data_IF_996041655554
#
_entry.id   IF_996041655554
#
_cell.length_a   1.000
_cell.length_b   1.000
_cell.length_c   1.000
_cell.angle_alpha   90.00
_cell.angle_beta   90.00
_cell.angle_gamma   90.00
#
_symmetry.space_group_name_H-M   'P 1'
#
loop_
_entity.id
_entity.type
_entity.pdbx_description
1 polymer ?
#
# COMPACT_ATOMS: atom_id res chain seq x y z
N UNK A 1 -2.66 5.20 22.82
CA UNK A 1 -2.73 5.14 21.59
C UNK A 1 -3.76 4.78 20.51
N UNK A 2 -4.56 5.82 19.67
CA UNK A 2 -5.33 5.30 18.75
C UNK A 2 -4.53 5.30 17.19
N UNK A 3 -4.11 4.51 16.97
CA UNK A 3 -3.54 4.22 15.83
C UNK A 3 -4.42 4.11 14.70
N UNK A 4 -5.52 5.21 14.25
CA UNK A 4 -6.34 4.76 13.16
C UNK A 4 -6.31 4.67 11.71
N UNK A 5 -4.57 3.97 11.47
CA UNK A 5 -3.97 3.49 10.74
C UNK A 5 -4.76 2.13 9.49
N UNK A 6 -5.24 1.78 8.38
CA UNK A 6 -5.99 0.65 8.32
C UNK A 6 -5.13 -0.25 7.08
N UNK A 7 -3.50 0.40 7.07
CA UNK A 7 -2.29 -0.73 6.62
C UNK A 7 -1.41 0.00 7.28
N UNK A 8 -0.55 -0.68 8.19
CA UNK A 8 0.82 -0.71 8.47
C UNK A 8 2.02 -1.49 7.40
N UNK A 9 3.08 -0.68 7.28
CA UNK A 9 3.78 -1.94 6.69
C UNK A 9 5.03 -1.44 7.44
N UNK A 10 5.58 -2.74 7.64
CA UNK A 10 6.90 -3.12 8.61
C UNK A 10 7.93 -2.96 7.69
N UNK A 11 8.53 -2.70 7.29
CA UNK A 11 9.87 -2.43 6.28
C UNK A 11 10.89 -2.45 6.60
N UNK A 12 10.93 -3.19 8.17
CA UNK A 12 12.15 -3.62 8.30
C UNK A 12 13.00 -4.50 8.44
N UNK A 13 13.99 -5.18 8.19
CA UNK A 13 14.71 -6.21 8.06
C UNK A 13 14.35 -6.72 9.89
N UNK A 14 13.92 -8.26 9.18
CA UNK A 14 13.57 -9.14 11.00
C UNK A 14 12.69 -8.67 12.08
N UNK A 15 11.55 -8.06 11.35
CA UNK A 15 10.50 -7.07 11.98
C UNK A 15 8.95 -8.47 12.09
N UNK A 16 9.10 -9.67 11.96
CA UNK A 16 8.46 -10.86 11.34
C UNK A 16 8.83 -11.96 11.67
N UNK A 17 10.49 -11.90 12.37
CA UNK A 17 11.28 -12.77 12.83
C UNK A 17 10.66 -12.97 14.68
N UNK A 18 10.18 -14.37 15.00
CA UNK A 18 10.27 -14.19 16.24
C UNK A 18 11.76 -14.11 17.03
N UNK A 19 11.57 -13.28 18.59
CA UNK A 19 12.83 -13.35 19.11
C UNK A 19 12.55 -14.76 20.16
N UNK A 20 13.12 -15.70 20.11
CA UNK A 20 13.07 -17.08 21.02
C UNK A 20 13.25 -16.62 22.58
N UNK A 21 12.48 -16.44 23.24
CA UNK A 21 12.87 -16.63 24.92
C UNK A 21 12.10 -17.97 25.15
N UNK A 22 12.60 -19.28 25.60
CA UNK A 22 12.49 -20.43 25.97
C UNK A 22 11.10 -19.74 27.67
N UNK A 23 10.00 -20.55 27.07
CA UNK A 23 8.84 -20.32 28.33
C UNK A 23 7.75 -19.18 27.66
N UNK A 24 7.97 -18.75 26.84
CA UNK A 24 7.09 -17.72 26.68
C UNK A 24 5.98 -18.10 24.65
N UNK A 25 5.00 -17.59 24.70
CA UNK A 25 4.13 -17.60 23.51
C UNK A 25 4.96 -16.70 22.58
N UNK A 26 5.34 -17.37 20.92
CA UNK A 26 6.02 -16.25 20.06
C UNK A 26 5.48 -15.52 19.92
N UNK A 27 5.53 -14.11 20.64
CA UNK A 27 5.06 -12.99 20.21
C UNK A 27 5.88 -12.17 19.41
N UNK A 28 5.87 -11.93 18.01
CA UNK A 28 6.20 -10.86 16.84
C UNK A 28 5.33 -9.72 17.06
N UNK A 29 6.43 -8.47 17.01
CA UNK A 29 5.74 -6.88 16.79
C UNK A 29 4.26 -7.13 15.78
N UNK A 30 4.40 -7.97 14.99
CA UNK A 30 3.47 -8.11 14.38
C UNK A 30 2.01 -8.51 14.81
N UNK A 31 1.73 -9.29 15.87
CA UNK A 31 1.49 -9.35 17.06
C UNK A 31 0.90 -8.75 17.77
N UNK A 32 1.56 -7.70 18.08
CA UNK A 32 1.44 -6.36 19.02
C UNK A 32 0.52 -5.14 18.12
N UNK A 33 0.79 -5.18 17.19
CA UNK A 33 -0.17 -4.30 16.55
C UNK A 33 -1.13 -4.83 16.02
N UNK A 34 -1.47 -6.37 15.88
CA UNK A 34 -2.90 -6.86 14.91
C UNK A 34 -4.08 -6.40 16.39
N UNK A 35 -3.71 -5.95 17.53
CA UNK A 35 -4.32 -6.19 18.54
C UNK A 35 -5.15 -4.90 18.39
N UNK A 36 -4.70 -3.60 17.93
CA UNK A 36 -5.35 -2.52 17.08
C UNK A 36 -6.26 -3.07 15.79
N UNK A 37 -7.80 -3.62 17.02
CA UNK A 37 -9.56 -3.93 16.45
C UNK A 37 -9.59 -3.81 14.91
N UNK A 38 -8.68 -2.67 14.14
CA UNK A 38 -9.61 -2.11 12.88
C UNK A 38 -7.50 -2.39 11.47
N UNK A 39 -6.90 -2.20 12.44
CA UNK A 39 -5.58 -2.39 11.38
C UNK A 39 -5.15 -3.54 10.58
N UNK A 40 -4.70 -3.92 9.35
CA UNK A 40 -3.81 -4.47 8.68
C UNK A 40 -2.51 -4.27 8.95
N UNK A 41 -1.86 -5.13 9.13
CA UNK A 41 -0.09 -5.47 8.73
C UNK A 41 0.28 -5.86 7.55
N UNK A 42 1.26 -5.09 6.58
CA UNK A 42 2.43 -6.40 6.16
C UNK A 42 3.65 -6.10 6.41
N UNK A 43 4.17 -7.26 6.96
CA UNK A 43 5.24 -7.42 7.05
C UNK A 43 6.22 -8.96 6.35
N UNK A 44 7.56 -9.37 6.49
CA UNK A 44 8.28 -10.04 6.38
C UNK A 44 8.48 -11.04 7.15
N UNK A 45 8.73 -12.40 6.94
CA UNK A 45 8.85 -13.41 7.71
C UNK A 45 10.61 -13.81 7.74
N UNK A 46 10.95 -12.93 6.63
CA UNK A 46 12.70 -13.12 6.35
C UNK A 46 13.35 -11.87 6.04
N UNK A 47 14.54 -12.08 6.18
CA UNK A 47 15.15 -10.61 5.45
C UNK A 47 15.16 -11.33 3.96
N UNK A 48 14.21 -10.75 2.89
CA UNK A 48 14.22 -10.55 1.88
C UNK A 48 15.15 -9.59 1.04
N UNK A 49 15.73 -9.55 -0.03
CA UNK A 49 16.40 -8.94 -0.89
C UNK A 49 15.52 -7.41 -1.24
N UNK A 50 16.21 -6.40 -1.01
CA UNK A 50 15.95 -5.09 -0.96
C UNK A 50 15.10 -4.54 -2.11
N UNK A 51 15.92 -5.01 -3.52
CA UNK A 51 15.26 -4.73 -4.63
C UNK A 51 13.82 -5.31 -4.98
N UNK A 52 14.24 -6.60 -4.45
CA UNK A 52 12.84 -7.42 -4.69
C UNK A 52 11.95 -6.88 -3.60
N UNK A 53 11.90 -6.52 -2.47
CA UNK A 53 11.08 -6.68 -1.72
C UNK A 53 10.23 -5.13 -2.12
N UNK A 54 11.22 -3.90 -2.54
CA UNK A 54 10.63 -2.49 -3.01
C UNK A 54 9.62 -2.82 -4.32
N UNK A 55 9.82 -3.53 -5.19
CA UNK A 55 9.28 -4.34 -6.81
C UNK A 55 7.91 -4.79 -5.84
N UNK A 56 7.82 -5.45 -5.55
CA UNK A 56 6.26 -6.19 -4.83
C UNK A 56 5.64 -4.98 -4.35
N UNK A 57 6.65 -4.40 -3.61
CA UNK A 57 5.74 -3.26 -2.62
C UNK A 57 5.29 -2.14 -3.31
N UNK A 58 5.85 -1.49 -4.62
CA UNK A 58 5.48 -0.53 -5.69
C UNK A 58 4.14 -1.56 -6.39
N UNK A 59 3.99 -3.01 -6.57
CA UNK A 59 3.00 -3.33 -7.61
C UNK A 59 1.99 -3.32 -6.14
N UNK A 60 2.26 -4.20 -5.62
CA UNK A 60 0.97 -3.48 -3.71
C UNK A 60 0.28 -2.57 -3.86
N UNK A 61 1.07 -1.35 -3.96
CA UNK A 61 0.81 0.28 -3.48
C UNK A 61 -0.08 0.31 -4.93
N UNK A 62 0.38 0.16 -5.68
CA UNK A 62 -0.95 0.19 -7.35
C UNK A 62 -2.13 -0.50 -7.34
N UNK A 63 -1.96 -1.79 -6.77
CA UNK A 63 -2.88 -2.70 -6.85
C UNK A 63 -3.95 -1.97 -5.78
N UNK A 64 -3.52 -1.18 -4.46
CA UNK A 64 -4.44 -0.92 -3.74
C UNK A 64 -5.31 0.29 -3.95
N UNK A 65 -4.37 1.28 -4.87
CA UNK A 65 -4.78 2.60 -5.35
C UNK A 65 -5.75 2.43 -6.55
N UNK A 66 -5.88 1.29 -7.00
CA UNK A 66 -7.07 0.19 -7.93
C UNK A 66 -7.96 0.01 -7.18
N UNK A 67 -8.23 0.24 -6.00
CA UNK A 67 -9.34 -0.29 -5.23
C UNK A 67 -9.37 -1.41 -4.70
N UNK A 68 -8.25 -2.33 -5.21
CA UNK A 68 -8.57 -3.93 -4.83
C UNK A 68 -8.23 -3.95 -3.42
N UNK A 69 -8.77 -4.97 -2.93
CA UNK A 69 -8.66 -5.64 -1.52
C UNK A 69 -7.11 -6.00 -1.15
N UNK A 70 -6.76 -5.63 -0.14
CA UNK A 70 -5.54 -6.33 0.51
C UNK A 70 -4.76 -7.54 0.41
N UNK A 71 -5.64 -8.74 0.16
CA UNK A 71 -4.82 -9.96 0.14
C UNK A 71 -4.82 -10.16 -1.45
N UNK A 72 -5.97 -9.81 -2.36
CA UNK A 72 -5.95 -9.21 -3.40
C UNK A 72 -4.94 -9.06 -4.33
N UNK A 73 -4.32 -7.60 -3.70
CA UNK A 73 -3.51 -6.86 -4.25
C UNK A 73 -1.83 -7.61 -3.91
N UNK A 74 -1.53 -8.18 -2.56
CA UNK A 74 -0.51 -8.78 -2.56
C UNK A 74 -0.82 -9.71 -3.41
N UNK A 75 -1.57 -10.36 -3.67
CA UNK A 75 -1.44 -11.86 -4.57
C UNK A 75 -1.22 -11.49 -5.80
N UNK A 76 -1.95 -10.43 -6.60
CA UNK A 76 -1.71 -9.83 -7.60
C UNK A 76 -0.23 -9.46 -7.58
N UNK A 77 0.18 -8.53 -6.79
CA UNK A 77 1.57 -8.21 -7.08
C UNK A 77 2.71 -8.99 -7.40
N UNK A 78 2.51 -10.55 -6.49
CA UNK A 78 3.37 -11.74 -6.77
C UNK A 78 3.14 -12.10 -7.67
N UNK A 79 2.26 -12.01 -8.21
CA UNK A 79 1.85 -12.68 -9.54
C UNK A 79 2.84 -11.94 -11.13
N UNK A 80 2.43 -10.76 -10.54
CA UNK A 80 3.38 -9.82 -11.85
C UNK A 80 4.57 -9.72 -11.14
N UNK A 81 5.09 -9.43 -10.09
CA UNK A 81 6.17 -10.05 -10.04
C UNK A 81 6.99 -11.11 -10.89
N UNK A 82 6.44 -12.22 -10.88
CA UNK A 82 7.12 -13.69 -11.15
C UNK A 82 6.94 -13.76 -12.42
N UNK A 83 5.53 -13.11 -13.17
CA UNK A 83 6.06 -12.70 -14.44
C UNK A 83 6.59 -12.28 -15.21
N UNK A 84 7.06 -11.17 -14.79
CA UNK A 84 7.85 -10.18 -15.06
C UNK A 84 9.59 -10.61 -15.07
N UNK A 85 9.95 -11.70 -14.25
CA UNK A 85 11.23 -12.13 -13.57
C UNK A 85 11.56 -13.16 -13.70
N UNK A 86 12.82 -13.39 -14.13
CA UNK A 86 12.95 -15.08 -14.49
C UNK A 86 14.71 -15.61 -13.45
N UNK A 87 14.39 -17.09 -13.76
CA UNK A 87 15.73 -17.30 -13.27
C UNK A 87 15.37 -17.24 -11.61
N UNK A 88 16.47 -16.67 -10.61
CA UNK A 88 16.52 -17.20 -9.15
C UNK A 88 15.59 -16.56 -9.02
N UNK A 89 15.36 -15.24 -9.16
CA UNK A 89 14.11 -14.07 -8.82
C UNK A 89 13.10 -14.88 -8.37
N UNK A 90 12.76 -16.31 -9.61
CA UNK A 90 11.35 -17.14 -9.12
C UNK A 90 11.46 -18.08 -8.03
N UNK A 91 12.92 -18.30 -7.26
CA UNK A 91 12.20 -18.87 -6.12
C UNK A 91 12.04 -18.37 -4.97
N UNK A 92 11.08 -18.86 -4.21
CA UNK A 92 10.53 -18.51 -3.27
C UNK A 92 10.79 -17.40 -2.11
N UNK A 93 12.11 -17.80 -2.13
CA UNK A 93 12.89 -17.13 -1.44
C UNK A 93 12.74 -15.46 -1.62
N UNK A 94 12.42 -15.17 -2.40
CA UNK A 94 12.32 -13.88 -3.23
C UNK A 94 11.11 -12.73 -2.95
N UNK A 95 10.19 -13.75 -3.23
CA UNK A 95 8.64 -13.26 -3.35
C UNK A 95 7.23 -13.67 -2.26
N UNK A 96 8.05 -14.65 -1.66
CA UNK A 96 7.29 -15.52 -0.57
C UNK A 96 7.21 -14.45 0.87
N UNK A 97 8.45 -14.24 1.13
CA UNK A 97 8.71 -13.88 2.33
C UNK A 97 7.28 -12.25 2.86
N UNK A 98 7.25 -11.38 1.97
CA UNK A 98 5.76 -10.52 2.80
C UNK A 98 4.43 -11.45 2.66
N UNK A 99 4.08 -11.13 4.25
CA UNK A 99 2.51 -11.57 4.48
C UNK A 99 1.64 -11.08 4.98
N UNK A 100 0.52 -10.48 4.66
CA UNK A 100 -0.32 -9.93 5.29
C UNK A 100 -1.18 -10.12 6.31
N UNK A 101 -1.65 -9.52 7.18
CA UNK A 101 -2.30 -10.18 8.60
C UNK A 101 -2.91 -8.93 9.03
N UNK A 102 -4.60 -9.12 9.46
CA UNK A 102 -5.34 -8.21 9.88
C UNK A 102 -6.75 -8.20 8.72
N UNK A 103 -7.15 -7.06 8.71
CA UNK A 103 -8.22 -6.98 7.92
C UNK A 103 -8.03 -6.24 6.43
N UNK A 104 -8.47 -7.22 5.81
CA UNK A 104 -7.89 -7.39 4.13
C UNK A 104 -8.77 -6.55 2.91
N UNK A 105 -10.13 -5.71 3.58
CA UNK A 105 -10.82 -4.50 3.10
C UNK A 105 -10.14 -3.78 2.60
N UNK A 106 -10.59 -3.18 1.04
CA UNK A 106 -10.04 -2.55 0.24
C UNK A 106 -10.02 -0.78 1.07
N UNK A 107 -8.62 -0.31 0.83
CA UNK A 107 -8.97 0.86 1.44
C UNK A 107 -9.69 2.02 0.11
N UNK A 108 -10.40 2.93 0.85
CA UNK A 108 -10.96 3.83 0.48
C UNK A 108 -10.04 5.25 0.05
N UNK A 109 -8.91 4.71 -0.64
CA UNK A 109 -8.51 6.00 -1.22
C UNK A 109 -9.31 7.13 -2.07
N UNK A 110 -9.40 8.09 -1.07
CA UNK A 110 -10.67 9.17 -1.51
C UNK A 110 -9.85 9.85 -3.19
N UNK A 111 -9.68 9.53 -4.34
CA UNK A 111 -8.86 10.52 -4.93
C UNK A 111 -9.34 11.66 -4.93
N UNK A 112 -8.76 12.27 -4.73
CA UNK A 112 -8.68 13.76 -4.56
C UNK A 112 -8.50 14.49 -5.88
N UNK A 113 -7.44 13.75 -6.14
CA UNK A 113 -7.31 14.26 -7.92
C UNK A 113 -8.11 14.61 -8.93
N UNK A 114 -9.53 14.05 -8.58
CA UNK A 114 -10.55 14.41 -9.92
C UNK A 114 -10.94 16.04 -9.28
N UNK A 115 -10.95 16.00 -7.96
CA UNK A 115 -11.87 17.34 -7.37
C UNK A 115 -10.92 18.60 -7.79
N UNK A 116 -9.31 18.41 -7.87
CA UNK A 116 -8.52 19.69 -8.44
C UNK A 116 -8.26 19.51 -9.84
N UNK A 117 -8.69 18.83 -10.57
CA UNK A 117 -9.21 18.70 -11.65
C UNK A 117 -10.59 19.52 -12.04
N UNK A 118 -11.12 19.21 -11.89
CA UNK A 118 -12.18 20.21 -12.04
C UNK A 118 -12.55 21.54 -11.09
N UNK A 119 -12.08 21.47 -10.05
CA UNK A 119 -11.63 23.09 -9.68
C UNK A 119 -11.11 23.37 -10.61
N UNK A 120 -9.88 23.26 -11.32
CA UNK A 120 -9.02 24.22 -12.18
C UNK A 120 -9.58 24.22 -13.30
N UNK A 121 -10.93 23.56 -13.80
CA UNK A 121 -11.72 23.91 -15.01
C UNK A 121 -12.78 24.63 -14.72
N UNK A 122 -12.89 25.41 -13.36
CA UNK A 122 -13.86 25.91 -13.14
C UNK A 122 -13.44 27.05 -13.14
N UNK A 123 -12.75 27.33 -12.55
CA UNK A 123 -11.51 28.50 -12.40
C UNK A 123 -11.25 29.21 -13.59
N UNK A 124 -10.94 28.62 -14.34
CA UNK A 124 -10.06 28.69 -15.62
C UNK A 124 -11.52 29.31 -16.63
N UNK A 125 -12.55 28.27 -16.54
CA UNK A 125 -13.91 29.22 -17.28
C UNK A 125 -14.59 30.29 -16.44
N UNK A 126 -14.59 30.69 -15.30
CA UNK A 126 -14.65 31.89 -14.92
C UNK A 126 -13.97 32.98 -15.13
N UNK A 127 -12.83 33.20 -14.74
CA UNK A 127 -11.92 33.32 -15.65
C UNK A 127 -12.12 34.08 -16.95
N UNK A 128 -11.75 33.30 -18.01
CA UNK A 128 -12.24 33.28 -19.14
C UNK A 128 -13.40 34.16 -19.42
N UNK A 129 -14.82 33.92 -18.80
CA UNK A 129 -15.95 34.47 -19.04
C UNK A 129 -16.17 36.04 -18.52
N UNK A 130 -15.12 36.20 -17.28
CA UNK A 130 -15.32 37.32 -16.62
C UNK A 130 -13.84 38.33 -17.87
N UNK A 131 -13.34 37.85 -18.83
CA UNK A 131 -12.56 38.61 -19.42
C UNK A 131 -13.60 39.25 -20.68
N UNK A 132 -14.40 37.84 -20.64
CA UNK A 132 -15.05 38.23 -22.59
C UNK A 132 -16.33 39.41 -22.18
N UNK A 133 -16.96 39.26 -20.47
CA UNK A 133 -17.92 40.29 -20.15
C UNK A 133 -17.01 41.80 -20.22
N UNK A 134 -15.68 41.44 -19.64
CA UNK A 134 -15.13 43.10 -19.43
C UNK A 134 -14.82 43.47 -21.01
N UNK A 135 -14.49 43.04 -22.33
CA UNK A 135 -14.07 42.97 -24.17
C UNK A 135 -15.77 43.78 -23.98
N UNK A 136 -16.74 42.73 -23.73
CA UNK A 136 -18.06 43.17 -24.44
C UNK A 136 -18.39 44.74 -23.64
N UNK A 137 -18.30 45.31 -22.20
CA UNK A 137 -18.55 46.31 -22.15
C UNK A 137 -17.98 47.71 -22.72
N UNK A 138 -17.04 47.39 -23.45
CA UNK A 138 -15.64 49.00 -23.86
C UNK A 138 -16.13 48.40 -25.45
#
# INVERSE_FOLDING_TARGET
MNFNSNLAILTGCETGKPVFQTGEYMISLAHTFNFARNGSILTSLWKIDEKTSSEILKLFYNNIKNGLPKDKALHLAKLIFKKKNEGRLLTPCYWSGSILMGNIAPIALNSYKNLFIYTSIIVSISLILSILILKRKK
#
